data_IF_515590269943
#
_entry.id   IF_515590269943
#
_cell.length_a   1.000
_cell.length_b   1.000
_cell.length_c   1.000
_cell.angle_alpha   90.00
_cell.angle_beta   90.00
_cell.angle_gamma   90.00
#
_symmetry.space_group_name_H-M   'P 1'
#
loop_
_entity.id
_entity.type
_entity.pdbx_description
1 polymer ?
#
# COMPACT_ATOMS: atom_id res chain seq x y z
N UNK A 1 -9.17 -7.63 0.61
CA UNK A 1 -9.66 -7.87 -1.13
C UNK A 1 -9.81 -9.12 -1.26
N UNK A 2 -9.61 -10.58 -0.34
CA UNK A 2 -9.12 -11.81 -0.49
C UNK A 2 -10.49 -12.58 0.30
N UNK A 3 -11.20 -12.10 0.71
CA UNK A 3 -12.25 -12.75 1.52
C UNK A 3 -13.36 -13.29 0.67
N UNK A 4 -14.12 -12.87 0.11
CA UNK A 4 -15.02 -13.48 -0.90
C UNK A 4 -15.22 -14.17 -1.79
N UNK A 5 -14.09 -14.39 -2.54
CA UNK A 5 -13.86 -15.37 -3.43
C UNK A 5 -13.54 -16.62 -2.81
N UNK A 6 -12.96 -17.24 -2.24
CA UNK A 6 -12.89 -18.39 -1.36
C UNK A 6 -13.82 -18.71 -0.58
N UNK A 7 -14.49 -18.44 -0.03
CA UNK A 7 -15.72 -19.03 0.89
C UNK A 7 -17.00 -18.80 0.58
N UNK A 8 -17.95 -18.62 -0.71
CA UNK A 8 -18.69 -18.28 -0.74
C UNK A 8 -19.67 -19.82 -1.72
N UNK A 9 -19.06 -20.88 -1.84
CA UNK A 9 -18.94 -22.12 -2.22
C UNK A 9 -19.86 -22.92 -1.63
N UNK A 10 -20.54 -22.56 -0.30
CA UNK A 10 -21.03 -23.94 0.22
C UNK A 10 -22.33 -22.83 1.06
N UNK A 11 -23.67 -23.40 0.78
CA UNK A 11 -24.53 -23.09 1.20
C UNK A 11 -26.08 -22.49 0.88
N UNK A 12 -27.00 -22.63 0.50
CA UNK A 12 -28.17 -22.00 -0.27
C UNK A 12 -28.91 -21.05 0.66
N UNK A 13 -29.34 -19.66 -0.11
CA UNK A 13 -30.15 -18.93 0.59
C UNK A 13 -31.49 -18.77 1.01
N UNK A 14 -31.83 -17.96 1.94
CA UNK A 14 -33.23 -18.08 2.82
C UNK A 14 -33.73 -16.40 2.73
N UNK A 15 -34.66 -16.15 2.08
CA UNK A 15 -34.82 -14.71 2.26
C UNK A 15 -35.71 -14.15 3.45
N UNK A 16 -35.34 -12.58 3.78
CA UNK A 16 -36.35 -12.25 4.50
C UNK A 16 -36.40 -10.68 4.20
N UNK A 17 -37.29 -9.81 4.22
CA UNK A 17 -37.58 -8.73 3.40
C UNK A 17 -37.66 -7.65 5.08
N UNK A 18 -37.63 -6.37 4.85
CA UNK A 18 -38.21 -5.01 5.98
C UNK A 18 -36.94 -4.72 6.95
N UNK A 19 -37.53 -3.36 7.34
CA UNK A 19 -37.37 -1.79 6.29
C UNK A 19 -36.94 -0.40 7.30
N UNK A 20 -36.44 0.28 6.60
CA UNK A 20 -36.99 1.81 7.45
C UNK A 20 -36.18 2.01 8.99
N UNK A 21 -35.28 2.99 8.31
CA UNK A 21 -35.53 4.29 8.91
C UNK A 21 -34.23 5.37 9.47
N UNK A 22 -34.36 6.46 8.96
CA UNK A 22 -33.64 7.29 9.59
C UNK A 22 -32.35 8.11 9.36
N UNK A 23 -31.58 9.50 8.48
CA UNK A 23 -32.45 10.47 8.04
C UNK A 23 -31.95 11.48 8.91
N UNK A 24 -31.56 12.66 8.50
CA UNK A 24 -31.68 13.87 8.52
C UNK A 24 -29.64 14.60 8.54
N UNK A 25 -29.60 15.52 7.73
CA UNK A 25 -30.51 17.05 7.03
C UNK A 25 -29.30 17.63 7.53
N UNK A 26 -28.32 18.56 6.89
CA UNK A 26 -28.71 19.86 7.03
C UNK A 26 -28.01 20.90 5.76
N UNK A 27 -29.08 21.94 5.55
CA UNK A 27 -29.74 22.46 4.09
C UNK A 27 -28.92 23.86 4.38
N UNK A 28 -27.74 24.54 3.75
CA UNK A 28 -27.77 25.73 3.27
C UNK A 28 -27.74 27.44 3.69
N UNK A 29 -26.63 28.16 3.88
CA UNK A 29 -26.73 29.26 2.98
C UNK A 29 -25.88 30.14 2.41
N UNK A 30 -25.64 31.03 1.66
CA UNK A 30 -25.64 32.18 1.37
C UNK A 30 -23.81 32.50 0.99
N UNK A 31 -23.37 33.36 0.26
CA UNK A 31 -23.55 34.23 -0.83
C UNK A 31 -22.77 34.33 -2.03
N UNK A 32 -23.00 34.89 -3.53
CA UNK A 32 -22.71 34.69 -4.66
C UNK A 32 -21.77 36.14 -4.34
N UNK A 33 -20.89 36.75 -5.02
CA UNK A 33 -20.16 38.34 -5.43
C UNK A 33 -19.88 37.94 -6.58
N UNK A 34 -20.44 38.65 -7.39
CA UNK A 34 -20.01 39.20 -8.98
C UNK A 34 -18.72 40.12 -9.06
N UNK A 35 -18.09 40.14 -9.70
CA UNK A 35 -17.00 40.89 -10.16
C UNK A 35 -17.09 40.75 -12.04
N UNK A 36 -17.62 41.88 -12.22
CA UNK A 36 -17.09 42.45 -13.76
C UNK A 36 -15.81 42.61 -13.84
N UNK A 37 -15.13 41.82 -15.27
CA UNK A 37 -13.88 42.55 -15.61
C UNK A 37 -14.08 42.73 -16.79
N UNK A 38 -13.69 44.28 -17.29
CA UNK A 38 -13.52 44.55 -18.39
C UNK A 38 -12.72 43.71 -19.54
N UNK A 39 -13.08 43.22 -20.51
CA UNK A 39 -12.19 42.77 -21.64
C UNK A 39 -11.77 44.01 -22.55
N UNK A 40 -10.37 44.34 -22.86
CA UNK A 40 -9.94 44.75 -23.45
C UNK A 40 -9.11 43.86 -24.47
N UNK A 41 -9.02 43.88 -25.88
CA UNK A 41 -8.48 43.32 -26.70
C UNK A 41 -7.63 44.30 -27.48
N UNK A 42 -6.15 43.71 -27.22
CA UNK A 42 -5.18 44.33 -27.79
C UNK A 42 -4.40 42.86 -28.50
N UNK A 43 -4.40 42.72 -29.76
CA UNK A 43 -3.85 41.98 -31.17
C UNK A 43 -2.52 42.47 -30.36
N UNK A 44 -1.47 41.54 -30.03
CA UNK A 44 -0.06 41.26 -30.26
C UNK A 44 0.03 40.06 -30.74
N UNK A 45 1.16 39.97 -31.62
CA UNK A 45 2.14 39.49 -32.88
C UNK A 45 1.98 38.04 -32.04
N UNK A 46 2.03 36.80 -32.49
CA UNK A 46 2.16 35.58 -31.83
C UNK A 46 3.22 35.68 -32.09
N UNK A 47 4.17 35.50 -30.17
CA UNK A 47 5.34 34.74 -30.56
C UNK A 47 5.36 33.60 -30.27
N UNK A 48 6.34 33.20 -31.00
CA UNK A 48 6.66 31.53 -30.73
C UNK A 48 6.60 31.54 -29.39
N UNK A 49 5.55 30.18 -28.63
CA UNK A 49 6.29 29.40 -27.57
C UNK A 49 7.10 29.07 -27.25
N UNK A 50 8.55 29.70 -26.80
CA UNK A 50 9.76 29.00 -26.46
C UNK A 50 8.89 27.50 -26.04
N UNK A 51 9.62 26.44 -26.47
CA UNK A 51 9.62 25.48 -25.16
C UNK A 51 10.26 25.47 -24.47
N UNK A 52 9.41 26.14 -23.20
CA UNK A 52 10.38 25.59 -21.87
C UNK A 52 10.57 24.06 -21.99
N UNK A 53 11.70 23.64 -22.27
CA UNK A 53 11.77 22.10 -21.55
C UNK A 53 12.13 22.85 -19.79
N UNK A 54 10.64 21.77 -19.74
CA UNK A 54 10.41 21.31 -18.01
C UNK A 54 11.81 20.41 -17.77
N UNK A 55 12.35 21.19 -17.00
CA UNK A 55 13.55 20.45 -16.26
C UNK A 55 13.01 19.83 -15.44
N UNK A 56 12.58 18.48 -15.50
CA UNK A 56 11.82 17.78 -14.51
C UNK A 56 12.98 17.87 -13.19
N UNK A 57 12.31 18.21 -12.35
CA UNK A 57 13.14 17.99 -11.46
C UNK A 57 13.88 16.49 -10.92
N UNK A 58 14.96 15.94 -10.22
CA UNK A 58 15.33 14.84 -9.74
C UNK A 58 13.78 13.87 -9.57
N UNK A 59 14.18 12.74 -10.12
CA UNK A 59 13.30 11.30 -9.90
C UNK A 59 12.85 11.43 -8.63
N UNK A 60 11.55 11.48 -7.62
CA UNK A 60 11.25 11.13 -6.32
C UNK A 60 12.39 9.98 -5.40
N UNK A 61 12.97 10.22 -5.09
CA UNK A 61 13.64 9.27 -4.01
C UNK A 61 13.12 8.43 -3.25
N UNK A 62 12.77 7.48 -3.60
CA UNK A 62 12.33 6.06 -2.80
C UNK A 62 13.01 4.89 -3.32
N UNK A 63 13.79 3.75 -2.05
CA UNK A 63 13.46 2.20 -2.51
C UNK A 63 13.21 1.75 -1.64
N UNK A 64 13.12 0.58 -2.32
CA UNK A 64 12.83 -1.16 -1.71
C UNK A 64 13.94 -1.79 -1.71
N UNK A 65 13.67 -2.20 0.16
CA UNK A 65 14.82 -3.11 0.47
C UNK A 65 14.10 -4.51 0.51
N UNK A 66 14.92 -5.79 -0.29
CA UNK A 66 14.02 -7.06 0.47
C UNK A 66 15.42 -8.03 0.76
N UNK A 67 14.73 -8.65 1.65
CA UNK A 67 15.81 -9.81 2.52
C UNK A 67 14.65 -11.00 2.31
N UNK A 68 15.01 -11.72 1.10
CA UNK A 68 14.31 -12.59 1.33
C UNK A 68 15.17 -14.06 1.04
N UNK A 69 16.48 -14.34 0.70
CA UNK A 69 17.43 -15.62 1.11
C UNK A 69 18.09 -16.14 1.73
N UNK A 70 18.54 -17.31 2.11
CA UNK A 70 19.45 -17.98 2.88
C UNK A 70 20.78 -16.53 3.12
N UNK A 71 21.55 -15.82 2.00
CA UNK A 71 22.40 -15.17 2.27
C UNK A 71 22.11 -13.64 2.82
N UNK A 72 20.84 -13.17 2.42
CA UNK A 72 20.23 -12.36 2.91
C UNK A 72 19.97 -12.27 4.58
N UNK A 73 19.64 -13.60 5.29
CA UNK A 73 18.86 -13.62 6.49
C UNK A 73 20.38 -14.10 7.42
N UNK A 74 21.29 -14.82 6.84
CA UNK A 74 22.51 -15.38 7.08
C UNK A 74 24.02 -13.98 7.19
N UNK A 75 23.49 -12.64 6.73
CA UNK A 75 24.24 -11.57 7.29
C UNK A 75 23.53 -10.64 8.14
N UNK A 76 22.43 -11.14 8.87
CA UNK A 76 21.55 -10.98 9.65
C UNK A 76 22.59 -11.35 11.20
N UNK A 77 22.23 -10.94 12.08
CA UNK A 77 22.48 -10.74 13.71
C UNK A 77 20.90 -12.23 14.40
N UNK A 78 21.27 -13.46 14.45
CA UNK A 78 20.29 -14.27 14.95
C UNK A 78 20.03 -14.66 16.50
N UNK A 79 19.21 -14.41 17.70
CA UNK A 79 19.07 -14.67 18.74
C UNK A 79 17.76 -15.69 19.19
N UNK A 80 18.40 -16.91 19.38
CA UNK A 80 17.10 -18.21 19.36
C UNK A 80 16.18 -17.84 18.07
N UNK A 81 17.16 -17.80 16.81
CA UNK A 81 16.67 -17.85 15.48
C UNK A 81 17.51 -18.84 14.45
N UNK A 82 17.19 -19.63 13.57
CA UNK A 82 17.79 -20.33 12.40
C UNK A 82 17.15 -20.53 11.42
N UNK A 83 18.34 -20.71 10.19
CA UNK A 83 17.39 -20.98 9.03
C UNK A 83 17.07 -22.16 8.54
N UNK A 84 16.49 -22.42 7.58
CA UNK A 84 16.07 -23.08 6.55
C UNK A 84 15.59 -23.13 5.75
N UNK A 85 16.38 -23.47 4.87
CA UNK A 85 16.63 -23.09 3.08
C UNK A 85 16.55 -21.39 3.39
N UNK A 86 15.83 -20.50 2.37
CA UNK A 86 15.70 -19.12 2.21
C UNK A 86 14.67 -18.69 3.60
N UNK A 87 14.21 -19.39 4.53
CA UNK A 87 13.25 -19.18 5.47
C UNK A 87 13.82 -19.15 7.13
N UNK A 88 14.22 -17.75 7.46
CA UNK A 88 14.22 -17.76 9.29
C UNK A 88 12.84 -17.90 10.08
N UNK A 89 13.70 -19.51 10.84
CA UNK A 89 12.53 -19.55 12.06
C UNK A 89 13.40 -19.91 13.19
N UNK A 90 12.36 -20.46 14.26
CA UNK A 90 12.83 -20.86 15.51
C UNK A 90 13.97 -21.35 15.59
N UNK A 91 15.16 -21.25 16.11
CA UNK A 91 15.98 -22.69 16.46
C UNK A 91 15.49 -23.60 17.22
N UNK A 92 15.58 -24.92 17.26
CA UNK A 92 15.03 -25.83 17.97
C UNK A 92 14.94 -26.34 19.46
N UNK A 93 13.81 -25.81 19.64
CA UNK A 93 13.40 -25.82 21.33
C UNK A 93 13.18 -24.52 22.07
N UNK A 94 13.35 -23.51 21.05
CA UNK A 94 13.20 -22.12 21.47
C UNK A 94 11.71 -21.85 21.01
N UNK A 95 10.82 -21.23 22.10
CA UNK A 95 9.30 -20.76 22.05
C UNK A 95 9.05 -19.27 21.25
N UNK A 96 10.95 -18.84 21.57
CA UNK A 96 10.82 -17.10 20.76
C UNK A 96 12.21 -16.80 20.64
N UNK A 97 12.39 -16.07 19.41
CA UNK A 97 13.44 -15.38 18.94
C UNK A 97 13.71 -14.40 18.29
N UNK A 98 14.69 -13.65 18.02
CA UNK A 98 14.91 -12.28 17.29
C UNK A 98 15.66 -12.62 16.52
N UNK A 99 15.50 -11.66 15.07
CA UNK A 99 16.74 -11.47 14.24
C UNK A 99 16.71 -9.83 13.69
N UNK A 100 17.95 -9.56 13.52
CA UNK A 100 17.92 -8.13 13.60
C UNK A 100 18.88 -8.12 12.05
N UNK A 101 18.44 -7.17 11.17
CA UNK A 101 18.94 -7.22 9.72
C UNK A 101 20.74 -6.27 9.63
N UNK A 102 21.32 -6.28 9.16
CA UNK A 102 22.25 -5.12 8.88
C UNK A 102 21.76 -3.95 8.78
N UNK A 103 22.42 -2.69 9.09
CA UNK A 103 21.58 -1.70 8.76
C UNK A 103 21.64 -1.21 7.01
N UNK A 104 20.95 -0.65 6.83
CA UNK A 104 20.54 -0.40 5.39
C UNK A 104 20.69 1.55 5.09
N UNK A 105 21.85 1.78 4.07
CA UNK A 105 21.60 3.04 4.01
C UNK A 105 20.90 3.30 2.65
N UNK A 106 19.46 3.90 2.24
CA UNK A 106 19.24 4.01 0.97
C UNK A 106 20.25 5.20 -0.27
N UNK A 107 20.75 5.78 0.56
CA UNK A 107 21.69 6.71 -0.32
C UNK A 107 21.21 8.13 -0.24
N UNK A 108 20.17 8.52 0.56
CA UNK A 108 19.27 9.92 0.50
C UNK A 108 18.68 9.60 2.10
N UNK A 109 18.37 10.78 2.14
CA UNK A 109 17.32 11.45 3.89
C UNK A 109 16.07 11.21 3.13
N UNK A 110 15.56 10.12 4.22
CA UNK A 110 14.30 9.37 4.07
C UNK A 110 13.15 10.24 5.24
N UNK A 111 11.91 10.83 5.01
CA UNK A 111 10.89 10.91 6.07
C UNK A 111 9.40 9.56 6.16
N UNK A 112 9.86 8.88 5.34
CA UNK A 112 8.68 7.71 5.39
C UNK A 112 9.45 6.37 5.20
N UNK A 113 9.38 4.97 6.41
CA UNK A 113 9.54 3.98 5.71
C UNK A 113 8.01 2.91 6.09
N UNK A 114 7.71 1.99 5.12
CA UNK A 114 6.87 1.46 5.37
C UNK A 114 7.32 -0.13 5.00
N UNK A 115 6.96 -1.15 6.52
CA UNK A 115 7.83 -2.23 6.29
C UNK A 115 6.92 -2.97 5.82
N UNK A 116 7.67 -4.26 5.31
CA UNK A 116 6.64 -5.27 4.49
C UNK A 116 7.31 -6.98 4.97
N UNK A 117 6.31 -8.13 4.71
CA UNK A 117 6.69 -9.21 4.67
C UNK A 117 5.67 -10.48 4.70
N UNK A 118 6.60 -11.24 3.94
CA UNK A 118 6.20 -12.51 3.78
C UNK A 118 6.05 -13.57 4.77
N UNK A 119 5.54 -14.52 5.40
CA UNK A 119 5.50 -15.20 6.44
C UNK A 119 4.41 -16.58 6.58
N UNK A 120 4.72 -17.42 7.32
CA UNK A 120 3.95 -18.52 7.12
C UNK A 120 3.70 -18.73 9.19
N UNK A 121 2.31 -18.69 9.65
CA UNK A 121 2.45 -18.65 11.14
C UNK A 121 1.55 -19.42 11.18
N UNK A 122 1.96 -20.66 11.44
CA UNK A 122 1.01 -22.39 11.96
C UNK A 122 0.62 -21.97 13.23
N UNK A 123 -0.86 -22.66 13.72
CA UNK A 123 -0.94 -22.57 15.16
C UNK A 123 -1.19 -21.07 15.83
N UNK A 124 -0.61 -20.94 17.06
CA UNK A 124 -0.02 -19.95 17.99
C UNK A 124 1.11 -19.11 17.43
N UNK A 125 1.82 -19.25 16.53
CA UNK A 125 2.66 -18.57 15.93
C UNK A 125 2.22 -17.08 15.77
N UNK A 126 3.31 -15.94 15.89
CA UNK A 126 3.00 -15.04 15.75
C UNK A 126 4.59 -13.91 15.26
N UNK A 127 4.53 -13.42 14.81
CA UNK A 127 5.69 -12.36 14.14
C UNK A 127 5.49 -10.80 14.78
N UNK A 128 7.03 -10.23 15.26
CA UNK A 128 6.67 -9.09 15.35
C UNK A 128 7.78 -8.32 14.66
N UNK A 129 7.81 -7.27 13.70
CA UNK A 129 8.29 -6.32 12.67
C UNK A 129 8.69 -5.02 13.30
N UNK A 130 9.86 -4.75 13.15
CA UNK A 130 9.97 -3.91 14.11
C UNK A 130 11.26 -2.98 13.53
N UNK A 131 11.35 -1.77 13.35
CA UNK A 131 12.42 -1.16 13.15
C UNK A 131 13.10 0.37 14.37
N UNK A 132 14.22 0.56 13.55
CA UNK A 132 15.20 1.46 13.97
C UNK A 132 15.44 2.80 12.75
N UNK A 133 15.88 3.36 13.24
CA UNK A 133 15.88 4.77 12.05
C UNK A 133 17.26 5.31 12.98
N UNK A 134 17.91 5.91 11.82
CA UNK A 134 19.16 7.58 12.32
C UNK A 134 19.32 8.36 11.34
N UNK A 135 19.58 9.51 12.34
CA UNK A 135 19.73 10.80 11.44
C UNK A 135 21.22 10.94 10.80
N UNK A 136 21.61 12.19 9.98
CA UNK A 136 22.45 12.09 9.43
C UNK A 136 23.77 12.57 11.02
N UNK A 137 23.15 13.31 11.60
CA UNK A 137 23.78 13.07 13.11
C UNK A 137 24.39 12.24 13.89
N UNK A 138 24.09 10.99 13.01
CA UNK A 138 24.17 9.54 13.87
C UNK A 138 23.45 9.15 15.61
N UNK A 139 22.26 9.77 15.57
CA UNK A 139 21.20 9.63 16.58
C UNK A 139 20.65 8.21 15.76
N UNK A 140 19.69 7.89 17.04
CA UNK A 140 19.50 6.52 16.42
C UNK A 140 18.27 6.81 17.26
N UNK A 141 17.25 6.15 16.64
CA UNK A 141 16.14 6.17 17.26
C UNK A 141 15.62 4.65 18.33
N UNK A 142 14.96 5.12 19.57
CA UNK A 142 14.02 3.59 19.68
C UNK A 142 13.63 3.11 18.53
N UNK A 143 13.59 1.22 19.19
CA UNK A 143 12.46 0.22 17.82
C UNK A 143 11.21 0.79 17.99
N UNK A 144 10.52 0.90 16.82
CA UNK A 144 9.46 1.04 16.04
C UNK A 144 8.86 -0.32 15.68
N UNK A 145 7.71 -0.44 16.62
CA UNK A 145 6.95 -2.05 16.02
C UNK A 145 6.10 -1.25 15.14
N UNK A 146 6.09 -1.77 13.65
CA UNK A 146 5.59 -1.92 12.35
C UNK A 146 4.32 -2.78 11.89
N UNK A 147 4.53 -3.74 13.18
CA UNK A 147 3.11 -4.66 12.98
C UNK A 147 3.72 -6.16 13.98
N UNK A 148 2.59 -6.37 14.36
CA UNK A 148 2.67 -7.82 14.93
C UNK A 148 1.11 -8.06 14.17
N UNK A 149 1.86 -10.01 13.62
CA UNK A 149 1.22 -10.43 12.88
C UNK A 149 1.15 -11.97 12.72
N UNK A 150 -0.48 -12.67 12.55
CA UNK A 150 -0.74 -13.92 12.96
C UNK A 150 -1.37 -14.59 11.74
N UNK A 151 -1.20 -15.26 10.85
CA UNK A 151 -1.76 -15.62 10.48
C UNK A 151 -3.52 -16.33 10.23
N UNK A 152 -3.73 -16.46 11.59
CA UNK A 152 -5.18 -16.23 11.90
C UNK A 152 -5.62 -15.05 13.42
N UNK A 153 -6.93 -15.43 13.74
CA UNK A 153 -6.79 -14.63 14.53
C UNK A 153 -7.50 -15.27 15.98
N UNK A 154 -6.91 -16.83 16.13
CA UNK A 154 -7.25 -17.68 17.40
C UNK A 154 -6.77 -17.35 18.13
N UNK A 155 -5.02 -16.99 18.28
CA UNK A 155 -4.52 -16.75 18.91
C UNK A 155 -3.84 -15.30 19.50
N UNK A 156 -4.14 -14.44 18.71
CA UNK A 156 -3.72 -12.81 18.56
C UNK A 156 -4.67 -11.84 17.63
N UNK A 157 -5.49 -10.87 17.84
CA UNK A 157 -5.65 -10.03 16.70
C UNK A 157 -4.43 -9.06 16.52
N UNK A 158 -4.69 -9.68 14.80
CA UNK A 158 -3.54 -8.84 14.53
C UNK A 158 -3.49 -7.14 14.44
N UNK A 159 -2.82 -6.24 15.04
CA UNK A 159 -2.72 -4.98 15.94
C UNK A 159 -1.19 -4.22 15.47
N UNK A 160 -1.60 -3.11 14.59
CA UNK A 160 -0.60 -1.86 14.61
C UNK A 160 -0.42 -1.50 15.94
N UNK A 161 0.26 -0.88 16.53
CA UNK A 161 0.74 -0.28 17.63
C UNK A 161 0.93 1.15 17.31
N UNK A 162 -0.70 1.71 18.00
CA UNK A 162 -0.74 3.32 18.06
C UNK A 162 -0.37 4.09 18.90
N UNK A 163 0.37 4.87 18.44
CA UNK A 163 0.97 6.28 19.73
C UNK A 163 2.34 5.80 19.68
N UNK A 164 2.98 5.40 19.12
CA UNK A 164 4.85 5.23 19.02
C UNK A 164 5.21 6.42 18.16
N UNK A 165 5.90 7.41 19.14
CA UNK A 165 6.71 8.28 18.67
C UNK A 165 8.11 8.77 19.78
N UNK A 166 8.67 9.40 19.21
CA UNK A 166 10.39 9.77 20.21
C UNK A 166 10.39 11.16 19.70
N UNK A 167 11.82 11.49 19.93
CA UNK A 167 12.08 12.97 19.45
C UNK A 167 12.35 12.61 17.79
N UNK A 168 13.15 11.67 17.15
CA UNK A 168 13.29 11.19 15.77
C UNK A 168 11.91 11.44 15.20
N UNK A 169 10.77 10.27 15.09
CA UNK A 169 10.09 9.71 14.64
C UNK A 169 8.87 9.22 15.17
N UNK A 170 7.78 9.03 14.40
CA UNK A 170 6.30 8.65 14.99
C UNK A 170 5.94 7.27 14.11
N UNK A 171 5.16 6.30 14.49
CA UNK A 171 4.44 5.58 14.01
C UNK A 171 2.82 5.83 13.97
N UNK A 172 2.05 6.21 12.58
CA UNK A 172 0.90 6.13 11.86
C UNK A 172 0.40 5.50 10.90
N UNK A 173 -0.21 4.26 11.72
CA UNK A 173 -0.56 2.76 10.94
C UNK A 173 0.07 2.09 10.75
N UNK A 174 0.86 2.11 9.40
CA UNK A 174 1.46 1.42 8.66
C UNK A 174 2.72 1.78 8.66
N UNK A 175 3.16 3.84 8.81
CA UNK A 175 4.12 4.60 8.07
C UNK A 175 4.94 5.00 9.31
N UNK A 176 6.34 4.77 9.65
CA UNK A 176 7.38 5.34 10.24
C UNK A 176 7.58 6.86 9.38
N UNK A 177 7.12 7.64 10.38
CA UNK A 177 7.50 9.05 9.68
C UNK A 177 8.76 9.76 10.48
N UNK A 178 9.19 10.78 10.19
CA UNK A 178 10.23 11.16 10.92
C UNK A 178 9.41 12.59 11.36
N UNK A 179 9.60 13.36 12.41
CA UNK A 179 9.48 14.18 13.02
C UNK A 179 10.74 15.30 12.62
N UNK A 180 11.53 15.65 13.21
CA UNK A 180 12.24 16.90 12.90
C UNK A 180 13.23 16.22 11.74
N UNK A 181 14.39 15.87 11.37
CA UNK A 181 15.60 15.60 10.76
C UNK A 181 15.18 14.51 9.60
N UNK A 182 15.32 14.35 8.12
CA UNK A 182 15.34 13.17 7.31
C UNK A 182 16.22 11.65 8.09
N UNK A 183 15.76 10.84 7.73
CA UNK A 183 16.28 9.76 8.42
C UNK A 183 17.66 9.60 7.14
N UNK A 184 18.56 8.89 7.53
CA UNK A 184 19.77 8.19 6.96
C UNK A 184 19.90 6.60 6.51
N UNK A 185 19.98 6.11 7.64
CA UNK A 185 19.40 4.75 7.76
C UNK A 185 18.77 3.82 8.21
N UNK A 186 18.22 2.91 8.23
CA UNK A 186 17.21 1.93 8.98
C UNK A 186 17.95 0.73 9.31
N UNK A 187 17.29 -0.26 10.46
CA UNK A 187 17.70 -1.37 10.84
C UNK A 187 16.19 -1.98 10.63
N UNK A 188 15.80 -3.35 10.55
CA UNK A 188 14.64 -4.34 10.51
C UNK A 188 15.06 -5.22 11.46
N UNK A 189 14.45 -5.50 12.24
CA UNK A 189 14.29 -6.82 13.91
C UNK A 189 12.91 -7.42 13.19
N UNK A 190 12.95 -8.89 13.01
CA UNK A 190 11.63 -9.81 13.22
C UNK A 190 12.14 -10.46 14.75
N UNK A 191 10.78 -10.51 15.24
CA UNK A 191 10.38 -11.11 16.32
C UNK A 191 9.87 -12.53 16.43
N UNK A 192 10.07 -13.50 16.50
CA UNK A 192 9.33 -14.86 16.14
C UNK A 192 8.57 -15.14 17.46
N UNK A 193 7.69 -16.39 17.67
CA UNK A 193 7.03 -16.50 18.59
C UNK A 193 6.25 -17.75 18.30
N UNK A 194 6.22 -18.53 19.07
CA UNK A 194 5.31 -19.97 19.47
C UNK A 194 4.59 -20.18 21.03
N UNK A 195 3.42 -20.87 20.93
CA UNK A 195 2.85 -21.06 22.38
C UNK A 195 3.45 -22.04 22.92
N UNK A 196 4.17 -23.48 22.38
CA UNK A 196 5.15 -24.17 23.09
C UNK A 196 6.34 -24.88 21.72
N UNK A 197 7.21 -25.58 22.07
CA UNK A 197 8.75 -25.91 21.84
C UNK A 197 7.91 -27.15 21.08
N UNK A 198 7.28 -28.04 21.06
CA UNK A 198 5.95 -28.50 20.18
C UNK A 198 5.64 -28.38 19.07
N UNK A 199 5.17 -27.20 19.37
CA UNK A 199 4.24 -26.43 17.85
C UNK A 199 5.73 -25.61 16.84
N UNK A 200 4.41 -26.58 15.40
CA UNK A 200 5.46 -26.15 14.42
C UNK A 200 5.87 -24.51 14.24
N UNK A 201 7.28 -24.25 14.25
CA UNK A 201 7.73 -22.63 14.12
C UNK A 201 7.18 -21.80 13.18
N UNK A 202 7.08 -20.81 13.52
CA UNK A 202 6.52 -19.37 12.19
C UNK A 202 8.12 -19.80 11.21
N UNK A 203 7.76 -19.06 10.31
CA UNK A 203 8.53 -19.20 9.19
C UNK A 203 8.38 -17.73 8.69
N UNK A 204 9.35 -16.97 8.90
CA UNK A 204 9.31 -15.89 7.81
C UNK A 204 10.20 -16.00 6.57
N UNK A 205 9.88 -15.56 5.23
CA UNK A 205 10.09 -16.27 4.01
C UNK A 205 10.54 -14.53 3.03
N UNK A 206 10.05 -13.64 3.39
CA UNK A 206 10.42 -12.60 3.04
C UNK A 206 10.20 -10.77 4.69
N UNK A 207 11.41 -10.66 4.41
CA UNK A 207 11.38 -8.89 4.93
C UNK A 207 11.85 -8.08 4.21
N UNK A 208 10.99 -7.16 4.23
CA UNK A 208 11.38 -5.54 3.16
C UNK A 208 11.18 -4.38 3.81
N UNK A 209 11.77 -3.25 3.20
CA UNK A 209 11.04 -1.94 3.57
C UNK A 209 10.99 -0.82 2.13
N UNK A 210 10.20 0.04 2.68
CA UNK A 210 10.03 0.98 1.40
C UNK A 210 10.52 2.18 2.25
N UNK A 211 11.40 2.65 1.33
CA UNK A 211 12.19 4.01 2.24
C UNK A 211 11.86 5.51 1.11
N UNK A 212 11.22 6.59 2.04
CA UNK A 212 11.15 7.73 0.53
C UNK A 212 10.97 9.31 1.33
N UNK A 213 11.59 10.16 0.86
CA UNK A 213 11.18 11.22 0.62
C UNK A 213 10.39 11.67 -0.35
N UNK A 214 9.38 11.57 -0.16
CA UNK A 214 8.39 12.40 -1.66
C UNK A 214 7.34 13.02 -1.09
N UNK A 215 7.59 14.34 -1.82
CA UNK A 215 6.39 15.09 -1.71
C UNK A 215 5.90 15.47 -3.09
N UNK A 216 4.55 15.55 -3.19
CA UNK A 216 4.10 15.62 -4.11
C UNK A 216 3.99 16.95 -4.24
N UNK A 217 3.89 17.86 -5.97
CA UNK A 217 4.32 18.76 -6.39
C UNK A 217 3.16 18.70 -7.55
N UNK A 218 2.37 19.68 -7.73
CA UNK A 218 1.66 20.10 -8.88
C UNK A 218 2.76 20.45 -10.79
N UNK A 219 3.93 20.10 -10.08
CA UNK A 219 5.22 20.48 -10.66
C UNK A 219 5.37 19.48 -11.74
N UNK A 220 5.27 17.75 -10.79
CA UNK A 220 5.67 16.91 -11.72
C UNK A 220 4.91 16.57 -13.06
N UNK A 221 3.82 17.35 -13.26
CA UNK A 221 3.04 17.02 -14.53
C UNK A 221 2.75 15.30 -14.69
N UNK A 222 1.74 14.94 -15.35
CA UNK A 222 1.32 13.39 -15.29
C UNK A 222 2.13 12.50 -16.69
N UNK A 223 2.72 11.70 -15.76
CA UNK A 223 3.54 10.86 -16.69
C UNK A 223 2.89 10.19 -17.87
N UNK A 224 3.45 10.01 -19.24
CA UNK A 224 3.28 9.46 -20.68
C UNK A 224 2.77 7.88 -20.30
N UNK A 225 1.82 7.73 -21.51
CA UNK A 225 1.44 6.53 -21.82
C UNK A 225 2.96 5.60 -21.98
N UNK A 226 3.45 4.35 -21.25
CA UNK A 226 4.51 3.77 -22.04
C UNK A 226 4.56 2.99 -22.94
N UNK A 227 2.68 2.61 -23.75
CA UNK A 227 2.25 1.64 -24.98
C UNK A 227 1.22 2.23 -25.37
N UNK A 228 1.07 2.80 -26.85
CA UNK A 228 -0.56 2.55 -26.71
C UNK A 228 -1.36 1.63 -27.10
N UNK A 229 -0.57 0.33 -27.42
CA UNK A 229 -0.60 -1.42 -27.09
C UNK A 229 -2.01 -1.33 -25.71
N UNK A 230 -3.43 -1.06 -25.78
CA UNK A 230 -3.93 -1.33 -24.16
C UNK A 230 -3.76 -2.80 -23.62
N UNK A 231 -3.61 -3.08 -22.05
CA UNK A 231 -3.52 -4.18 -21.75
C UNK A 231 -4.81 -4.00 -20.24
N UNK A 232 -5.20 -5.20 -20.04
CA UNK A 232 -6.36 -5.53 -19.21
C UNK A 232 -6.15 -6.97 -18.46
N UNK A 233 -5.30 -7.30 -17.16
CA UNK A 233 -5.74 -8.38 -16.78
C UNK A 233 -7.01 -9.14 -16.31
N UNK A 234 -6.98 -10.09 -16.42
CA UNK A 234 -7.76 -11.16 -16.40
C UNK A 234 -8.61 -11.25 -14.80
N UNK A 235 -8.23 -10.24 -13.77
CA UNK A 235 -8.55 -10.19 -12.61
C UNK A 235 -9.75 -9.74 -12.06
N UNK A 236 -10.82 -11.05 -11.48
CA UNK A 236 -12.43 -11.30 -11.04
C UNK A 236 -12.82 -9.72 -10.81
N UNK A 237 -13.45 -8.97 -10.90
CA UNK A 237 -14.26 -7.89 -11.10
C UNK A 237 -15.64 -8.12 -9.45
N UNK A 238 -14.49 -8.13 -7.94
CA UNK A 238 -15.21 -8.64 -6.84
C UNK A 238 -15.80 -7.36 -6.19
N UNK A 239 -17.08 -7.03 -5.86
CA UNK A 239 -17.76 -5.65 -4.92
C UNK A 239 -17.57 -6.38 -3.62
N UNK A 240 -16.86 -5.54 -2.90
CA UNK A 240 -17.12 -5.46 -1.62
C UNK A 240 -18.71 -5.35 -0.32
N UNK A 241 -19.34 -4.41 -1.29
CA UNK A 241 -20.36 -3.94 -0.66
C UNK A 241 -21.53 -5.05 -1.38
N UNK A 242 -21.67 -5.85 -1.74
CA UNK A 242 -21.93 -7.42 -1.95
C UNK A 242 -22.30 -7.68 -0.50
N UNK A 243 -21.23 -8.01 0.38
CA UNK A 243 -21.37 -7.71 1.92
C UNK A 243 -21.48 -6.67 2.64
N UNK A 244 -22.11 -5.85 2.06
CA UNK A 244 -23.02 -4.80 3.04
C UNK A 244 -23.55 -5.38 4.32
N UNK A 245 -23.01 -5.06 5.67
CA UNK A 245 -23.43 -5.27 6.47
C UNK A 245 -23.42 -7.01 7.28
N UNK A 246 -22.63 -7.57 6.43
CA UNK A 246 -22.38 -8.83 6.67
C UNK A 246 -20.94 -8.99 7.12
N UNK A 247 -20.56 -10.00 8.18
CA UNK A 247 -19.70 -10.20 8.74
C UNK A 247 -19.05 -8.82 9.64
N UNK A 248 -20.01 -8.46 10.33
CA UNK A 248 -19.76 -7.36 11.08
C UNK A 248 -18.54 -7.03 12.11
N UNK A 249 -18.46 -8.42 13.01
CA UNK A 249 -17.33 -9.03 13.44
C UNK A 249 -15.64 -8.93 12.58
N UNK A 250 -15.65 -8.43 11.55
CA UNK A 250 -14.21 -8.20 10.41
C UNK A 250 -14.32 -6.85 10.38
N UNK A 251 -14.74 -5.73 11.84
CA UNK A 251 -14.59 -4.29 11.78
C UNK A 251 -15.29 -3.47 11.14
N UNK A 252 -16.80 -3.74 11.24
CA UNK A 252 -17.99 -3.22 10.70
C UNK A 252 -19.02 -3.80 9.83
N UNK A 253 -18.30 -4.68 9.04
CA UNK A 253 -19.11 -5.39 7.82
C UNK A 253 -18.68 -4.92 6.32
N UNK A 254 -18.52 -5.64 5.47
CA UNK A 254 -18.09 -5.45 4.09
C UNK A 254 -17.58 -4.62 3.72
N UNK A 255 -18.20 -2.91 3.89
CA UNK A 255 -18.12 -1.58 3.68
C UNK A 255 -17.17 -0.61 4.65
N UNK A 256 -16.54 -1.51 5.41
CA UNK A 256 -15.24 -1.39 6.36
C UNK A 256 -14.07 -2.29 5.89
N UNK A 257 -14.09 -2.83 5.30
CA UNK A 257 -12.77 -3.83 4.92
C UNK A 257 -11.96 -3.17 4.31
N UNK A 258 -11.94 -2.11 3.72
CA UNK A 258 -10.32 -1.83 2.95
C UNK A 258 -10.28 -0.32 3.81
N UNK A 259 -10.85 -0.28 5.25
CA UNK A 259 -10.11 0.92 5.94
C UNK A 259 -9.58 0.75 7.28
N UNK A 260 -8.31 1.95 7.95
CA UNK A 260 -7.60 1.42 8.99
C UNK A 260 -8.40 1.16 9.96
N UNK A 261 -9.84 1.14 10.25
CA UNK A 261 -10.67 0.82 11.39
C UNK A 261 -10.82 -0.79 11.32
N UNK A 262 -10.95 -1.45 9.95
CA UNK A 262 -11.07 -2.89 9.89
C UNK A 262 -9.95 -3.49 10.65
N UNK A 263 -10.20 -4.53 11.35
CA UNK A 263 -9.46 -4.90 12.46
C UNK A 263 -8.66 -6.33 11.83
N UNK A 264 -8.00 -6.02 10.26
CA UNK A 264 -6.92 -6.53 9.79
C UNK A 264 -6.58 -5.96 8.60
N UNK A 265 -7.78 -5.30 7.65
CA UNK A 265 -7.29 -5.26 6.50
C UNK A 265 -7.00 -3.98 5.94
N UNK A 266 -7.30 -2.83 6.95
CA UNK A 266 -6.77 -1.51 6.77
C UNK A 266 -5.51 -0.75 6.61
N UNK A 267 -4.78 -1.82 7.00
CA UNK A 267 -3.29 -1.86 7.31
C UNK A 267 -2.81 -2.37 5.82
N UNK A 268 -1.73 -1.33 5.07
CA UNK A 268 -1.23 -1.90 4.01
C UNK A 268 -0.42 -3.62 4.11
N UNK A 269 0.87 -3.00 4.89
CA UNK A 269 1.82 -4.35 5.38
C UNK A 269 0.64 -5.95 5.66
N UNK A 270 0.25 -5.67 6.37
CA UNK A 270 -0.98 -7.15 6.78
C UNK A 270 -2.16 -7.31 5.90
N UNK A 271 -2.42 -6.36 4.60
CA UNK A 271 -2.83 -6.57 3.28
C UNK A 271 -1.99 -7.64 2.54
N UNK A 272 -0.87 -7.53 2.55
CA UNK A 272 0.29 -7.97 1.68
C UNK A 272 0.53 -9.37 2.48
N UNK A 273 0.52 -9.24 3.73
CA UNK A 273 1.58 -10.56 4.17
C UNK A 273 0.10 -11.64 4.16
N UNK A 274 -1.06 -11.28 4.38
CA UNK A 274 -2.58 -12.31 4.65
C UNK A 274 -2.61 -12.81 2.86
N UNK A 275 -1.95 -11.86 2.26
CA UNK A 275 -2.16 -12.28 0.60
C UNK A 275 -1.04 -13.42 0.50
N UNK A 276 0.55 -13.40 1.27
CA UNK A 276 1.62 -13.98 1.29
C UNK A 276 1.27 -15.39 1.76
N UNK A 277 0.49 -15.65 2.59
CA UNK A 277 -0.21 -17.40 2.97
C UNK A 277 -1.10 -17.98 2.03
N UNK A 278 -1.37 -17.36 1.16
CA UNK A 278 -1.82 -17.91 -0.25
C UNK A 278 -0.49 -18.85 -1.06
N UNK A 279 0.21 -18.86 -0.37
CA UNK A 279 2.04 -18.80 -2.04
C UNK A 279 1.77 -17.44 -2.38
N UNK A 280 1.09 -16.55 -2.69
CA UNK A 280 1.71 -15.59 -3.07
C UNK A 280 3.51 -14.76 -2.65
N UNK A 281 3.73 -13.79 -3.44
CA UNK A 281 4.72 -12.81 -2.98
C UNK A 281 4.11 -11.47 -2.80
N UNK A 282 4.12 -11.06 -1.91
CA UNK A 282 3.73 -9.60 -1.48
C UNK A 282 4.57 -8.83 -0.81
N UNK A 283 4.59 -7.85 -1.30
CA UNK A 283 4.98 -6.49 -0.77
C UNK A 283 3.97 -5.06 -0.81
N UNK A 284 4.52 -3.94 -0.06
CA UNK A 284 3.89 -2.86 -0.21
C UNK A 284 5.40 -1.47 -1.01
N UNK A 285 4.76 -1.03 -1.83
CA UNK A 285 6.01 0.15 -2.36
C UNK A 285 5.35 1.46 -2.30
N UNK A 286 5.89 2.15 -3.01
CA UNK A 286 5.87 3.71 -3.41
C UNK A 286 6.15 3.27 -5.54
N UNK A 287 5.49 4.02 -6.18
CA UNK A 287 5.69 4.27 -7.31
C UNK A 287 5.63 5.70 -7.62
N UNK A 288 7.02 5.62 -8.63
CA UNK A 288 6.74 7.65 -8.81
C UNK A 288 5.71 7.99 -9.68
N UNK A 289 4.99 6.81 -10.59
CA UNK A 289 4.21 7.85 -11.72
C UNK A 289 3.34 6.42 -12.23
N UNK A 290 1.80 6.63 -12.83
CA UNK A 290 1.51 5.67 -13.89
C UNK A 290 2.94 4.83 -14.72
N UNK A 291 3.79 5.55 -15.24
CA UNK A 291 4.34 4.92 -16.03
C UNK A 291 4.92 3.47 -15.49
N UNK A 292 5.71 3.92 -14.06
CA UNK A 292 6.09 2.50 -13.19
C UNK A 292 4.85 1.69 -12.83
N UNK A 293 3.49 1.71 -12.93
CA UNK A 293 2.65 1.22 -12.50
C UNK A 293 2.21 0.49 -14.13
N UNK A 294 2.23 1.20 -15.01
CA UNK A 294 1.91 0.42 -16.39
C UNK A 294 3.14 -0.79 -16.22
N UNK A 295 4.53 -0.35 -15.98
CA UNK A 295 5.98 -1.68 -16.64
C UNK A 295 5.11 -2.96 -15.63
N UNK A 296 4.48 -2.96 -14.30
CA UNK A 296 4.30 -3.96 -13.62
C UNK A 296 2.86 -4.41 -14.25
N UNK A 297 2.07 -3.61 -14.58
CA UNK A 297 0.82 -4.33 -14.93
C UNK A 297 1.05 -5.03 -16.60
N UNK A 298 2.08 -4.30 -17.33
CA UNK A 298 2.11 -5.01 -18.52
C UNK A 298 3.30 -6.48 -18.20
N UNK A 299 3.43 -6.59 -17.28
CA UNK A 299 4.30 -7.74 -16.92
C UNK A 299 3.23 -9.08 -15.79
N UNK A 300 2.04 -8.32 -15.92
CA UNK A 300 0.69 -9.14 -15.89
C UNK A 300 0.81 -9.20 -13.73
N UNK A 301 1.16 -8.42 -13.68
CA UNK A 301 0.79 -7.45 -11.66
C UNK A 301 -0.04 -6.60 -11.84
N UNK A 302 -1.06 -7.14 -11.42
CA UNK A 302 -2.20 -6.19 -10.92
C UNK A 302 -1.97 -5.03 -9.58
N UNK A 303 -2.02 -4.02 -9.46
CA UNK A 303 -1.74 -3.42 -8.57
C UNK A 303 -3.10 -2.99 -7.50
N UNK A 304 -2.72 -2.88 -6.00
CA UNK A 304 -3.32 -2.11 -5.09
C UNK A 304 -3.20 -0.93 -4.56
N UNK A 305 -3.39 -0.05 -5.62
CA UNK A 305 -3.24 1.41 -5.30
C UNK A 305 -4.12 2.08 -3.99
N UNK A 306 -3.69 2.90 -3.33
CA UNK A 306 -4.24 3.41 -2.18
C UNK A 306 -4.68 5.36 -2.72
N UNK A 307 -5.83 6.11 -3.28
CA UNK A 307 -5.66 6.86 -3.39
C UNK A 307 -6.69 7.83 -2.41
N UNK A 308 -6.75 9.31 -2.55
CA UNK A 308 -7.39 10.15 -1.63
C UNK A 308 -7.59 11.55 -2.79
N UNK A 309 -8.72 11.31 -2.80
CA UNK A 309 -9.52 12.58 -3.84
C UNK A 309 -10.35 13.46 -2.99
N UNK A 310 -10.34 14.81 -3.24
CA UNK A 310 -11.77 15.78 -3.02
C UNK A 310 -12.61 15.22 -3.73
N UNK A 311 -13.90 16.02 -3.22
CA UNK A 311 -14.88 16.12 -4.12
C UNK A 311 -14.25 17.14 -6.02
N UNK A 312 -14.87 16.21 -6.65
CA UNK A 312 -15.08 16.38 -8.36
C UNK A 312 -13.40 16.38 -8.65
N UNK A 313 -12.00 15.84 -8.20
CA UNK A 313 -11.00 15.94 -8.64
C UNK A 313 -10.84 14.52 -9.55
N UNK A 314 -11.70 13.61 -9.49
CA UNK A 314 -11.56 12.26 -10.54
C UNK A 314 -13.44 11.61 -10.77
N UNK A 315 -13.34 12.52 -12.45
CA UNK A 315 -14.47 11.94 -12.71
C UNK A 315 -15.10 10.54 -12.73
N UNK A 316 -16.42 10.43 -12.70
CA UNK A 316 -17.20 9.01 -12.48
C UNK A 316 -16.39 8.23 -11.35
N UNK A 317 -15.88 8.91 -10.06
CA UNK A 317 -15.74 8.11 -8.63
C UNK A 317 -16.90 7.96 -8.34
N UNK A 318 -16.61 6.83 -7.24
CA UNK A 318 -17.86 6.33 -6.54
C UNK A 318 -18.36 7.43 -4.97
N UNK A 319 -17.20 8.26 -4.79
CA UNK A 319 -17.44 8.96 -3.54
C UNK A 319 -17.61 10.04 -3.87
N UNK A 320 -18.37 10.98 -5.14
CA UNK A 320 -18.71 12.20 -5.35
C UNK A 320 -18.57 13.17 -3.99
N UNK A 321 -18.38 12.66 -3.07
CA UNK A 321 -17.82 14.06 -1.67
C UNK A 321 -16.88 13.22 -1.55
N UNK A 322 -15.65 12.86 -2.31
CA UNK A 322 -14.18 12.12 -2.13
C UNK A 322 -14.22 11.71 -0.52
N UNK A 323 -12.77 11.53 -0.78
CA UNK A 323 -12.48 10.13 0.42
C UNK A 323 -11.11 10.57 0.68
N UNK A 324 -10.52 10.42 2.27
CA UNK A 324 -9.80 10.80 2.74
C UNK A 324 -8.31 9.32 2.57
N UNK A 325 -9.36 8.10 2.54
CA UNK A 325 -8.63 7.07 1.65
C UNK A 325 -9.60 5.95 0.98
N UNK A 326 -8.81 5.48 -0.29
CA UNK A 326 -9.97 4.16 -0.64
C UNK A 326 -8.34 3.22 -1.37
N UNK A 327 -8.63 2.12 -1.59
CA UNK A 327 -8.13 1.45 -2.51
C UNK A 327 -8.89 1.09 -3.24
N UNK A 328 -8.24 0.95 -4.90
CA UNK A 328 -8.47 0.26 -6.19
C UNK A 328 -7.50 -0.69 -6.87
N UNK A 329 -7.95 -1.53 -7.37
CA UNK A 329 -6.83 -2.86 -8.36
C UNK A 329 -6.82 -2.03 -9.66
N UNK A 330 -5.05 -1.50 -9.27
CA UNK A 330 -5.49 -1.18 -11.18
C UNK A 330 -4.94 -2.95 -11.99
N UNK A 331 -5.80 -2.47 -13.04
CA UNK A 331 -5.80 -3.92 -13.70
C UNK A 331 -5.01 -3.82 -15.00
N UNK A 332 -5.20 -2.58 -15.42
CA UNK A 332 -4.81 -2.46 -16.90
C UNK A 332 -4.74 -1.07 -17.40
N UNK A 333 -4.39 -0.85 -18.35
CA UNK A 333 -4.17 0.46 -19.21
C UNK A 333 -5.31 0.31 -20.30
N UNK A 334 -6.26 1.51 -20.86
CA UNK A 334 -6.63 1.73 -22.69
C UNK A 334 -5.72 2.07 -23.10
N UNK A 335 -6.34 2.47 -24.80
CA UNK A 335 -5.12 2.40 -25.73
C UNK A 335 -4.46 4.01 -25.50
N UNK A 336 -5.12 4.91 -24.78
CA UNK A 336 -5.06 6.32 -24.29
C UNK A 336 -4.21 6.60 -23.37
N UNK A 337 -3.78 5.49 -22.76
CA UNK A 337 -3.16 5.13 -21.19
C UNK A 337 -4.09 5.50 -20.23
N UNK A 338 -5.02 5.46 -19.88
CA UNK A 338 -5.88 5.76 -18.88
C UNK A 338 -5.87 4.58 -17.93
N UNK A 339 -5.35 4.41 -16.81
CA UNK A 339 -5.78 3.35 -15.86
C UNK A 339 -6.92 2.33 -15.72
N UNK A 340 -7.45 1.70 -16.10
CA UNK A 340 -8.43 1.00 -15.97
C UNK A 340 -8.43 -0.17 -14.56
N UNK A 341 -9.15 0.06 -13.81
CA UNK A 341 -9.60 -0.52 -12.24
C UNK A 341 -10.64 -1.11 -11.87
N UNK A 342 -10.47 -2.06 -10.92
CA UNK A 342 -11.57 -2.57 -10.14
C UNK A 342 -11.33 -1.95 -9.03
N UNK A 343 -12.41 -1.02 -8.86
CA UNK A 343 -13.19 -0.37 -7.74
C UNK A 343 -13.96 -1.10 -6.80
N UNK A 344 -13.60 -1.99 -5.54
CA UNK A 344 -14.82 -2.65 -5.34
C UNK A 344 -15.53 -2.26 -3.92
N UNK A 345 -15.96 -0.66 -3.71
CA UNK A 345 -16.62 0.10 -3.27
C UNK A 345 -18.14 -0.10 -4.03
N UNK A 346 -18.37 -0.47 -5.15
CA UNK A 346 -19.20 -0.41 -6.82
C UNK A 346 -20.03 -1.61 -5.87
N UNK A 347 -21.35 -1.00 -5.71
CA UNK A 347 -22.63 -1.84 -5.24
C UNK A 347 -22.88 -3.37 -5.73
N UNK A 348 -21.92 -3.47 -6.82
CA UNK A 348 -22.33 -5.37 -7.69
C UNK A 348 -21.21 -5.38 -8.42
N UNK A 349 -20.56 -6.57 -8.59
CA UNK A 349 -19.22 -7.15 -9.45
C UNK A 349 -19.42 -6.61 -10.85
N UNK A 350 -21.06 -6.39 -11.33
CA UNK A 350 -20.98 -5.67 -12.80
C UNK A 350 -20.78 -4.26 -12.64
N UNK A 351 -20.37 -3.35 -12.06
CA UNK A 351 -20.50 -2.16 -11.26
C UNK A 351 -18.76 -1.52 -11.25
N UNK A 352 -17.96 -3.03 -10.83
CA UNK A 352 -16.20 -3.16 -10.28
C UNK A 352 -15.49 -2.39 -11.13
N UNK A 353 -15.44 -2.63 -12.22
CA UNK A 353 -14.89 -2.45 -13.73
C UNK A 353 -14.95 -0.81 -13.67
N UNK A 354 -13.90 -0.04 -13.65
CA UNK A 354 -14.08 1.91 -14.23
C UNK A 354 -12.70 1.90 -14.61
N UNK A 355 -12.71 2.95 -16.04
CA UNK A 355 -11.50 3.85 -16.27
C UNK A 355 -11.82 5.23 -15.92
N UNK A 356 -10.43 5.82 -15.69
CA UNK A 356 -9.93 7.05 -14.95
C UNK A 356 -9.46 8.11 -16.19
N UNK A 357 -9.76 9.03 -15.97
CA UNK A 357 -8.38 9.75 -16.86
C UNK A 357 -7.41 9.89 -16.07
N UNK A 358 -6.13 9.63 -16.75
CA UNK A 358 -4.66 9.27 -16.12
C UNK A 358 -4.67 10.02 -15.66
N UNK A 359 -4.45 11.81 -15.75
CA UNK A 359 -4.02 12.88 -15.06
C UNK A 359 -4.63 13.15 -13.50
N UNK A 360 -6.19 12.81 -13.59
CA UNK A 360 -7.04 13.01 -12.66
C UNK A 360 -6.47 11.89 -11.41
N UNK A 361 -6.39 10.49 -11.91
CA UNK A 361 -5.64 9.33 -11.01
C UNK A 361 -4.70 9.79 -10.99
N UNK A 362 -3.26 9.63 -11.26
CA UNK A 362 -2.47 10.19 -11.08
C UNK A 362 -1.83 11.14 -9.76
N UNK A 363 -2.65 12.32 -10.49
CA UNK A 363 -2.61 13.32 -9.24
C UNK A 363 -3.40 12.96 -7.93
N UNK A 364 -4.45 12.13 -7.74
CA UNK A 364 -5.03 11.75 -6.57
C UNK A 364 -4.67 10.43 -5.74
N UNK A 365 -3.64 9.90 -6.28
CA UNK A 365 -2.95 8.94 -6.58
C UNK A 365 -1.43 9.21 -5.64
N UNK A 366 -0.68 10.08 -6.16
CA UNK A 366 0.35 10.62 -6.08
C UNK A 366 0.49 11.35 -4.86
N UNK A 367 -0.77 12.59 -4.62
CA UNK A 367 -0.92 13.66 -3.92
C UNK A 367 -1.43 12.44 -2.46
N UNK A 368 -1.93 11.70 -2.61
CA UNK A 368 -3.40 10.87 -1.47
C UNK A 368 -2.66 10.39 -0.82
N UNK A 369 -1.26 9.37 -1.14
CA UNK A 369 -0.34 8.55 -0.87
C UNK A 369 1.02 8.32 -1.04
N UNK A 370 1.55 9.28 -1.79
CA UNK A 370 2.73 9.19 -2.19
C UNK A 370 2.97 8.05 -3.37
N UNK A 371 1.93 7.38 -4.23
CA UNK A 371 2.21 6.56 -4.83
C UNK A 371 2.20 5.13 -4.46
N UNK A 372 1.53 4.74 -3.13
CA UNK A 372 1.73 3.55 -2.32
C UNK A 372 0.86 2.65 -2.79
N UNK A 373 1.38 0.92 -3.49
CA UNK A 373 0.87 0.30 -4.10
C UNK A 373 1.01 -1.03 -3.62
N UNK A 374 0.40 -2.20 -2.90
CA UNK A 374 0.78 -3.72 -2.92
C UNK A 374 1.14 -4.22 -4.24
N UNK A 375 2.18 -4.38 -4.40
CA UNK A 375 2.23 -5.63 -5.48
C UNK A 375 2.26 -6.84 -5.14
N UNK A 376 1.24 -7.71 -5.27
CA UNK A 376 1.15 -9.02 -5.26
C UNK A 376 0.94 -9.83 -6.66
N UNK A 377 2.20 -10.77 -6.38
CA UNK A 377 2.30 -11.92 -7.45
C UNK A 377 2.64 -13.08 -6.83
N UNK A 378 2.14 -13.93 -8.22
CA UNK A 378 2.63 -15.32 -7.76
C UNK A 378 4.10 -15.59 -8.06
N UNK A 379 4.55 -16.66 -7.75
CA UNK A 379 5.98 -16.80 -7.52
C UNK A 379 6.87 -17.01 -9.15
N UNK A 380 6.00 -17.25 -9.62
CA UNK A 380 6.36 -18.08 -11.67
C UNK A 380 6.41 -16.52 -11.97
N UNK A 381 5.62 -15.66 -11.90
CA UNK A 381 5.36 -13.91 -12.72
C UNK A 381 6.60 -13.11 -11.86
N UNK A 382 7.57 -13.06 -12.48
CA UNK A 382 8.59 -12.01 -12.48
C UNK A 382 8.39 -10.88 -12.50
N UNK A 383 8.94 -9.91 -11.23
CA UNK A 383 8.88 -8.56 -11.14
C UNK A 383 9.86 -8.07 -12.57
N UNK A 384 9.12 -7.08 -13.15
CA UNK A 384 9.81 -6.62 -14.01
C UNK A 384 11.22 -5.53 -13.44
N UNK A 385 11.85 -5.47 -14.37
CA UNK A 385 13.46 -4.60 -14.10
C UNK A 385 12.86 -3.29 -13.51
N UNK A 386 13.41 -2.66 -12.32
CA UNK A 386 13.11 -1.34 -12.14
C UNK A 386 14.15 -0.55 -13.36
N UNK A 387 13.42 1.34 -13.48
CA UNK A 387 14.14 1.73 -14.28
C UNK A 387 15.32 1.88 -14.03
N UNK A 388 16.37 2.12 -14.97
CA UNK A 388 17.78 2.13 -14.71
C UNK A 388 18.44 3.19 -14.17
N UNK A 389 17.56 4.46 -14.37
CA UNK A 389 18.11 5.93 -13.98
C UNK A 389 17.75 6.31 -12.46
N UNK A 390 16.87 5.28 -11.89
CA UNK A 390 16.56 5.85 -10.48
C UNK A 390 17.05 4.58 -9.36
N UNK A 391 16.41 4.69 -7.73
CA UNK A 391 16.73 4.29 -7.41
C UNK A 391 15.50 2.95 -7.29
N UNK A 392 15.92 1.29 -7.32
CA UNK A 392 14.64 0.71 -7.54
C UNK A 392 14.13 0.77 -6.15
N UNK A 393 12.55 0.34 -6.87
CA UNK A 393 11.66 0.47 -5.61
C UNK A 393 10.31 -0.59 -5.75
N UNK A 394 11.06 -2.04 -6.58
CA UNK A 394 10.64 -2.64 -6.46
C UNK A 394 11.47 -4.31 -6.47
#
# INVERSE_FOLDING_TARGET
MLWPALHAATLPVGSWTLSDACGHAFRRQGRAVAVLVLLSLLLSPASEAAVVASTAGPPAPIQFTRLSSNDAFAAGIAAGTALDGDRLVLAPGQTSGTWTATSVQPGFGFTRLVASWNADTPSDGRLRIEAQVTTAAGEASDWYTLGIWAADDRALQRTSVNGQADALGRVDTDTLYARAEPFVSYTLRAGLERASANDPSPALRMLGAEASDFAYSAALGTSAPQSSEPVELTVPSLSQEIHARQYPQWGGGGEAWCSPTSRGTGNWPFNAAYAARYGLDAFVTQLRSLAEAEQLVRAGIPLVASIASRPGELDGFLFSGGTNGHLVVVIGFDAAGNPIVNDPAAWTDATVRRVYDRAQFERVWLRGSAGTVYVIHPPEVPLPPPPSDVTPNW
#
